data_IF_066750225304
#
_entry.id   IF_066750225304
#
_cell.length_a   1.000
_cell.length_b   1.000
_cell.length_c   1.000
_cell.angle_alpha   90.00
_cell.angle_beta   90.00
_cell.angle_gamma   90.00
#
_symmetry.space_group_name_H-M   'P 1'
#
loop_
_entity.id
_entity.type
_entity.pdbx_description
1 polymer ?
#
# COMPACT_ATOMS: atom_id res chain seq x y z
N UNK A 1 7.63 5.51 -4.21
CA UNK A 1 7.12 4.35 -5.33
C UNK A 1 6.50 5.09 -6.35
N UNK A 2 5.88 6.44 -6.52
CA UNK A 2 5.65 6.98 -7.76
C UNK A 2 6.51 7.05 -8.42
N UNK A 3 7.67 7.76 -8.17
CA UNK A 3 8.67 8.09 -8.88
C UNK A 3 9.38 6.67 -9.39
N UNK A 4 9.79 5.78 -8.84
CA UNK A 4 9.84 3.99 -8.76
C UNK A 4 9.00 3.56 -9.94
N UNK A 5 7.93 3.34 -9.82
CA UNK A 5 6.27 3.07 -10.87
C UNK A 5 7.09 4.03 -12.22
N UNK A 6 7.09 5.05 -12.33
CA UNK A 6 7.38 5.82 -13.82
C UNK A 6 8.35 5.39 -14.06
N UNK A 7 9.87 5.56 -13.37
CA UNK A 7 10.76 4.95 -14.00
C UNK A 7 10.93 3.27 -14.52
N UNK A 8 10.21 2.68 -13.87
CA UNK A 8 9.59 1.39 -14.57
C UNK A 8 9.32 1.05 -15.88
N UNK A 9 8.34 2.28 -15.89
CA UNK A 9 7.23 2.38 -17.03
C UNK A 9 8.46 2.75 -18.28
N UNK A 10 9.17 4.10 -18.22
CA UNK A 10 10.11 4.47 -19.18
C UNK A 10 11.41 3.62 -19.82
N UNK A 11 11.94 2.69 -18.61
CA UNK A 11 12.44 1.64 -18.54
C UNK A 11 11.81 0.24 -19.33
N UNK A 12 10.48 0.13 -19.71
CA UNK A 12 9.72 -0.48 -20.47
C UNK A 12 9.52 0.13 -21.80
N UNK A 13 10.06 1.18 -22.03
CA UNK A 13 10.07 2.11 -23.16
C UNK A 13 8.50 2.74 -23.30
N UNK A 14 8.03 3.19 -21.66
CA UNK A 14 6.53 4.13 -21.71
C UNK A 14 7.43 4.98 -21.04
N UNK A 15 7.53 6.61 -21.89
CA UNK A 15 7.97 8.20 -21.62
C UNK A 15 6.60 8.49 -21.48
N UNK A 16 6.57 9.28 -20.14
CA UNK A 16 5.28 10.34 -19.83
C UNK A 16 5.66 11.66 -19.95
N UNK A 17 6.07 12.47 -21.26
CA UNK A 17 6.43 13.36 -21.20
C UNK A 17 5.96 14.98 -20.77
N UNK A 18 4.89 14.48 -20.99
CA UNK A 18 3.60 15.25 -20.50
C UNK A 18 2.97 15.69 -19.23
N UNK A 19 3.43 14.65 -18.09
CA UNK A 19 3.52 14.65 -16.88
C UNK A 19 4.71 15.66 -15.84
N UNK A 20 5.73 15.41 -17.18
CA UNK A 20 7.21 16.38 -16.40
C UNK A 20 7.32 17.69 -16.39
N UNK A 21 5.91 18.13 -17.47
CA UNK A 21 5.85 19.51 -17.59
C UNK A 21 4.57 19.92 -16.38
N UNK A 22 3.70 18.96 -16.48
CA UNK A 22 2.67 19.92 -15.32
C UNK A 22 2.58 18.12 -15.09
N UNK A 23 2.99 18.19 -13.44
CA UNK A 23 3.25 17.28 -12.31
C UNK A 23 1.63 17.46 -11.58
N UNK A 24 1.21 18.11 -11.37
CA UNK A 24 -0.43 18.10 -11.02
C UNK A 24 -1.39 18.05 -12.01
N UNK A 25 -1.13 17.27 -13.22
CA UNK A 25 -2.07 16.66 -14.05
C UNK A 25 -2.94 15.15 -13.21
N UNK A 26 -4.06 15.49 -13.60
CA UNK A 26 -4.72 14.00 -12.77
C UNK A 26 -4.34 12.71 -14.09
N UNK A 27 -3.82 12.73 -15.51
CA UNK A 27 -3.96 11.75 -16.21
C UNK A 27 -2.57 12.57 -17.09
N UNK A 28 -1.64 11.61 -17.60
CA UNK A 28 -0.83 11.71 -18.47
C UNK A 28 -1.20 10.16 -19.29
N UNK A 29 -0.77 10.51 -21.11
CA UNK A 29 -0.35 9.80 -21.85
C UNK A 29 0.90 9.41 -22.03
N UNK A 30 1.26 8.42 -22.64
CA UNK A 30 2.28 7.82 -22.78
C UNK A 30 2.96 8.51 -24.46
N UNK A 31 4.38 8.71 -24.50
CA UNK A 31 4.63 9.41 -25.92
C UNK A 31 3.93 8.69 -27.25
N UNK A 32 4.71 7.36 -26.64
CA UNK A 32 3.63 6.45 -27.88
C UNK A 32 2.22 6.40 -28.12
N UNK A 33 1.84 6.64 -27.20
CA UNK A 33 0.44 7.04 -27.53
C UNK A 33 -0.66 5.34 -26.95
N UNK A 34 -0.55 4.49 -26.41
CA UNK A 34 -0.32 3.37 -25.94
C UNK A 34 -0.98 3.14 -24.68
N UNK A 35 -0.34 3.88 -23.82
CA UNK A 35 -0.46 4.13 -22.39
C UNK A 35 -1.59 5.16 -21.76
N UNK A 36 -2.23 5.14 -20.73
CA UNK A 36 -2.92 6.64 -20.39
C UNK A 36 -2.98 5.85 -18.73
N UNK A 37 -2.36 6.78 -17.66
CA UNK A 37 -1.85 6.93 -16.23
C UNK A 37 -2.89 7.80 -16.08
N UNK A 38 -3.87 7.38 -14.91
CA UNK A 38 -4.44 8.15 -13.67
C UNK A 38 -3.07 8.39 -12.90
N UNK A 39 -3.52 9.13 -11.93
CA UNK A 39 -3.05 9.49 -10.36
C UNK A 39 -3.86 9.64 -9.56
N UNK A 40 -4.20 8.49 -9.05
CA UNK A 40 -5.35 8.33 -7.92
C UNK A 40 -4.63 8.12 -6.74
N UNK A 41 -5.55 8.55 -5.71
CA UNK A 41 -4.70 7.98 -3.88
C UNK A 41 -4.69 6.45 -3.90
N UNK A 42 -3.62 5.83 -3.22
CA UNK A 42 -3.65 4.79 -2.57
C UNK A 42 -4.99 3.65 -2.67
N UNK A 43 -5.63 4.01 -2.09
CA UNK A 43 -6.89 3.27 -1.22
C UNK A 43 -8.04 3.75 -2.28
N UNK A 44 -7.89 4.78 -3.48
CA UNK A 44 -8.45 4.25 -4.76
C UNK A 44 -8.20 3.69 -6.13
N UNK A 45 -7.24 3.00 -5.88
CA UNK A 45 -6.40 2.29 -7.07
C UNK A 45 -7.51 0.71 -7.26
N UNK A 46 -7.59 0.61 -6.43
CA UNK A 46 -8.65 -0.97 -6.40
C UNK A 46 -9.92 -1.10 -6.88
N UNK A 47 -10.49 0.03 -5.97
CA UNK A 47 -11.68 0.46 -6.94
C UNK A 47 -11.92 0.87 -8.43
N UNK A 48 -10.69 1.66 -8.97
CA UNK A 48 -10.60 2.33 -10.01
C UNK A 48 -10.63 1.26 -10.74
N UNK A 49 -9.65 0.37 -10.47
CA UNK A 49 -8.84 -1.19 -11.47
C UNK A 49 -10.35 -2.06 -11.63
N UNK A 50 -11.14 -2.08 -10.00
CA UNK A 50 -12.23 -3.68 -10.19
C UNK A 50 -13.42 -2.72 -11.00
N UNK A 51 -13.23 -1.46 -10.92
CA UNK A 51 -15.17 -0.84 -11.99
C UNK A 51 -14.88 -0.63 -13.00
N UNK A 52 -13.19 -0.72 -13.60
CA UNK A 52 -12.83 -0.72 -15.51
C UNK A 52 -12.89 0.40 -15.53
N UNK A 53 -12.54 1.27 -14.38
CA UNK A 53 -12.47 3.05 -14.93
C UNK A 53 -10.75 3.11 -15.21
N UNK A 54 -10.14 2.07 -15.06
CA UNK A 54 -8.87 1.76 -15.37
C UNK A 54 -8.47 0.23 -15.72
N UNK A 55 -7.12 -0.59 -16.67
CA UNK A 55 -7.57 -1.97 -16.90
C UNK A 55 -6.59 -2.78 -16.14
N UNK A 56 -5.81 -1.90 -15.40
CA UNK A 56 -4.66 -2.16 -14.34
C UNK A 56 -4.29 -1.09 -13.30
N UNK A 57 -3.17 -1.65 -12.35
CA UNK A 57 -3.18 -0.15 -11.30
C UNK A 57 -1.88 -0.81 -10.74
N UNK A 58 -1.35 -0.06 -9.77
CA UNK A 58 -0.11 -0.15 -8.87
C UNK A 58 -0.66 0.14 -7.48
N UNK A 59 -1.00 -0.88 -6.47
CA UNK A 59 -1.16 -0.58 -5.24
C UNK A 59 -0.20 -1.50 -4.26
N UNK A 60 -0.05 -1.14 -3.05
CA UNK A 60 0.85 -2.23 -2.15
C UNK A 60 -0.41 -2.87 -1.55
N UNK A 61 0.62 -4.16 -1.33
CA UNK A 61 -0.12 -5.62 -1.34
C UNK A 61 -1.31 -5.28 0.62
N UNK A 62 -0.25 -4.28 1.16
CA UNK A 62 -1.41 -4.06 2.08
C UNK A 62 -2.96 -3.82 1.74
N UNK A 63 -3.13 -2.81 1.35
CA UNK A 63 -4.33 -2.45 0.51
C UNK A 63 -5.06 -3.74 -0.13
N UNK A 64 -4.73 -4.36 -0.89
CA UNK A 64 -5.56 -5.54 -1.29
C UNK A 64 -6.07 -6.67 -0.03
N UNK A 65 -4.69 -6.67 0.67
CA UNK A 65 -5.55 -7.59 2.30
C UNK A 65 -6.94 -6.91 2.74
N UNK A 66 -6.32 -5.73 2.98
CA UNK A 66 -7.45 -4.64 3.70
C UNK A 66 -8.47 -4.81 3.00
N UNK A 67 -8.74 -4.49 2.07
CA UNK A 67 -9.84 -4.31 0.90
C UNK A 67 -10.35 -5.41 1.03
N UNK A 68 -9.76 -6.80 0.77
CA UNK A 68 -10.63 -8.41 0.89
C UNK A 68 -11.81 -7.91 -0.77
N UNK A 69 -11.11 -7.76 -1.71
CA UNK A 69 -11.73 -7.37 -3.10
C UNK A 69 -10.77 -8.23 -4.47
N UNK A 70 -11.91 -8.75 -4.87
CA UNK A 70 -11.29 -9.75 -5.99
C UNK A 70 -10.46 -8.82 -7.38
N UNK A 71 -9.05 -8.81 -7.47
CA UNK A 71 -8.24 -8.37 -8.41
C UNK A 71 -7.13 -9.10 -8.88
N UNK A 72 -7.01 -9.58 -10.04
CA UNK A 72 -5.96 -10.35 -10.31
C UNK A 72 -4.23 -9.53 -10.27
N UNK A 73 -3.54 -10.00 -9.16
CA UNK A 73 -2.24 -9.49 -9.11
C UNK A 73 -1.06 -10.51 -9.65
N UNK A 74 -0.67 -10.12 -11.47
CA UNK A 74 -0.08 -11.27 -11.78
C UNK A 74 1.47 -10.93 -11.76
N UNK A 75 2.12 -9.82 -10.89
CA UNK A 75 3.28 -8.94 -10.79
C UNK A 75 3.51 -8.42 -9.62
N UNK A 76 4.40 -9.01 -8.98
CA UNK A 76 5.04 -8.05 -7.78
C UNK A 76 6.31 -7.42 -8.39
N UNK A 77 6.07 -5.68 -7.91
CA UNK A 77 7.13 -5.36 -8.72
C UNK A 77 8.27 -4.61 -7.51
N UNK A 78 8.41 -5.51 -6.84
CA UNK A 78 9.27 -5.48 -5.40
C UNK A 78 9.43 -4.02 -4.91
N UNK A 79 9.30 -2.91 -5.32
CA UNK A 79 9.31 -1.45 -4.73
C UNK A 79 7.96 -0.92 -3.72
N UNK A 80 8.75 -0.01 -3.06
CA UNK A 80 7.99 0.96 -2.10
C UNK A 80 7.73 -0.24 -0.70
N UNK A 81 8.78 -1.11 -0.45
CA UNK A 81 9.00 -2.18 1.10
C UNK A 81 8.32 -1.05 2.10
N UNK A 82 7.53 -1.91 2.73
CA UNK A 82 7.48 -1.37 4.13
C UNK A 82 6.39 -2.67 4.79
N UNK A 83 6.31 -2.32 6.05
CA UNK A 83 5.65 -3.80 7.08
C UNK A 83 4.45 -3.03 7.70
N UNK A 84 3.54 -3.70 7.72
CA UNK A 84 2.37 -3.05 8.52
C UNK A 84 2.97 -3.74 10.00
N UNK A 85 2.79 -2.61 10.97
CA UNK A 85 3.09 -3.69 12.57
C UNK A 85 2.35 -3.21 13.59
N UNK A 86 2.19 -3.78 14.60
CA UNK A 86 1.51 -3.26 15.74
C UNK A 86 2.74 -2.30 16.47
N UNK A 87 2.07 -1.39 17.02
CA UNK A 87 3.26 -0.33 17.47
C UNK A 87 2.65 0.65 18.94
N UNK A 88 3.00 0.79 19.63
CA UNK A 88 2.70 0.90 21.34
C UNK A 88 3.97 2.34 21.55
N UNK A 89 3.43 3.27 22.26
CA UNK A 89 3.97 3.88 23.44
C UNK A 89 5.13 2.99 24.40
N UNK A 90 6.77 3.39 24.29
CA UNK A 90 7.68 2.53 24.83
C UNK A 90 7.20 2.71 26.42
N UNK A 91 6.61 3.08 27.28
CA UNK A 91 5.61 3.07 28.71
C UNK A 91 4.67 1.95 28.42
N UNK A 92 3.82 1.87 27.29
CA UNK A 92 3.14 1.31 27.50
C UNK A 92 3.83 -0.33 27.95
N UNK A 93 2.73 -1.11 29.09
CA UNK A 93 2.86 -2.53 28.94
C UNK A 93 2.81 -3.38 27.46
N UNK A 94 3.79 -4.50 27.42
CA UNK A 94 3.67 -5.35 26.13
C UNK A 94 2.50 -6.23 25.82
N UNK A 95 2.90 -6.59 24.79
CA UNK A 95 1.21 -7.46 24.50
C UNK A 95 0.80 -8.92 25.19
N UNK A 96 -0.36 -9.21 25.77
CA UNK A 96 -0.96 -10.21 26.30
C UNK A 96 -0.66 -9.79 27.84
N UNK A 97 0.54 -8.82 28.32
CA UNK A 97 -0.33 -7.88 29.46
C UNK A 97 -1.16 -7.13 29.63
N UNK A 98 -1.84 -6.67 28.82
CA UNK A 98 -2.96 -5.59 29.46
C UNK A 98 -3.86 -6.33 30.29
N UNK A 99 -4.55 -5.12 30.79
CA UNK A 99 -5.36 -5.78 31.79
C UNK A 99 -7.00 -5.10 31.68
N UNK A 100 -7.00 -4.57 30.36
CA UNK A 100 -8.06 -4.00 30.46
C UNK A 100 -8.35 -4.29 28.36
N UNK A 101 -9.53 -3.97 27.61
CA UNK A 101 -9.24 -3.93 25.85
C UNK A 101 -8.52 -2.53 25.78
N UNK A 102 -7.62 -3.15 24.61
CA UNK A 102 -7.07 -1.78 24.20
C UNK A 102 -7.59 -1.15 23.00
N UNK A 103 -7.74 0.27 22.89
CA UNK A 103 -8.00 1.05 21.26
C UNK A 103 -6.65 0.93 20.59
N UNK A 104 -7.32 0.48 19.40
CA UNK A 104 -5.56 0.54 18.13
C UNK A 104 -6.97 1.31 17.26
N UNK A 105 -5.45 2.51 17.07
CA UNK A 105 -5.96 3.71 15.92
C UNK A 105 -5.22 3.01 14.54
N UNK A 106 -6.07 2.68 13.47
CA UNK A 106 -5.56 2.18 12.28
C UNK A 106 -5.99 2.66 11.21
N UNK A 107 -5.15 2.64 10.27
CA UNK A 107 -5.84 2.77 8.78
C UNK A 107 -6.26 1.46 8.37
N UNK A 108 -6.48 0.80 8.71
CA UNK A 108 -6.36 -1.33 8.57
C UNK A 108 -7.22 -2.27 9.68
N UNK A 109 -8.52 -1.30 9.52
CA UNK A 109 -9.16 -2.09 10.26
C UNK A 109 -9.64 -3.27 10.31
N UNK A 110 -9.68 -3.83 8.78
CA UNK A 110 -9.95 -5.46 8.87
C UNK A 110 -8.49 -6.56 9.11
N UNK A 111 -7.75 -6.01 8.61
CA UNK A 111 -6.07 -6.49 9.22
C UNK A 111 -5.96 -6.65 10.30
N UNK A 112 -5.92 -5.67 11.44
CA UNK A 112 -5.69 -5.39 12.64
C UNK A 112 -7.01 -6.23 13.63
N UNK A 113 -8.19 -6.14 12.96
CA UNK A 113 -9.52 -7.19 14.05
C UNK A 113 -9.28 -8.85 13.66
N UNK A 114 -8.57 -9.14 12.15
CA UNK A 114 -8.14 -10.20 11.82
C UNK A 114 -6.83 -10.61 12.86
N UNK A 115 -6.10 -9.69 12.97
CA UNK A 115 -4.49 -10.19 13.66
C UNK A 115 -5.00 -10.28 15.42
N UNK A 116 -5.35 -9.48 15.55
CA UNK A 116 -5.76 -9.27 17.63
C UNK A 116 -7.06 -10.66 17.54
N UNK A 117 -7.96 -10.54 16.50
CA UNK A 117 -8.45 -11.70 16.89
C UNK A 117 -7.61 -13.26 17.13
N UNK A 118 -7.12 -13.06 16.40
CA UNK A 118 -6.14 -14.48 16.71
C UNK A 118 -5.82 -14.80 17.63
N UNK A 119 -4.97 -13.42 18.38
CA UNK A 119 -4.36 -14.08 20.01
C UNK A 119 -5.07 -14.09 20.91
N UNK A 120 -6.14 -13.90 20.98
CA UNK A 120 -7.53 -13.57 21.69
C UNK A 120 -7.38 -12.49 22.36
N UNK A 121 -6.94 -11.52 21.65
CA UNK A 121 -6.71 -10.30 22.90
C UNK A 121 -7.92 -9.36 22.29
N UNK A 122 -8.63 -8.97 23.12
CA UNK A 122 -9.71 -8.20 22.60
C UNK A 122 -9.63 -6.45 22.47
N UNK A 123 -9.67 -6.05 21.66
CA UNK A 123 -9.59 -4.77 20.85
C UNK A 123 -10.96 -3.69 20.42
N UNK A 124 -10.77 -2.71 20.29
CA UNK A 124 -11.73 -1.49 19.94
C UNK A 124 -10.69 -0.88 18.87
N UNK A 125 -11.22 -1.09 17.25
CA UNK A 125 -10.85 -0.59 16.27
C UNK A 125 -11.06 0.75 16.13
N UNK A 126 -10.63 1.98 15.97
CA UNK A 126 -10.90 2.92 15.53
C UNK A 126 -10.07 3.60 14.11
N UNK A 127 -10.95 3.59 12.92
CA UNK A 127 -9.89 4.38 11.88
C UNK A 127 -9.59 5.43 11.98
N UNK A 128 -8.80 5.63 11.23
CA UNK A 128 -8.22 7.06 11.04
C UNK A 128 -7.30 7.30 9.69
N UNK A 129 -7.79 8.07 9.17
CA UNK A 129 -6.58 8.41 7.69
C UNK A 129 -5.32 8.92 7.75
N UNK A 130 -4.86 9.63 8.38
CA UNK A 130 -3.62 10.27 8.45
C UNK A 130 -3.54 10.45 9.92
N UNK A 131 -2.01 10.33 10.52
CA UNK A 131 -0.88 10.92 11.84
C UNK A 131 -1.96 9.73 13.12
N UNK A 132 -1.51 8.56 12.50
CA UNK A 132 -1.80 7.83 13.56
C UNK A 132 -0.71 7.89 14.78
N UNK A 133 0.52 8.49 14.56
CA UNK A 133 1.13 8.59 15.78
C UNK A 133 0.67 9.66 16.89
N UNK A 134 -0.29 10.19 16.33
CA UNK A 134 -1.01 11.38 17.36
C UNK A 134 -1.66 10.46 18.46
N UNK A 135 -2.39 9.78 18.01
CA UNK A 135 -3.48 8.53 18.48
C UNK A 135 -3.20 8.29 20.09
N UNK A 136 -2.05 8.03 20.07
CA UNK A 136 -1.72 7.32 21.17
C UNK A 136 -1.37 8.53 22.36
N UNK A 137 -0.39 9.73 21.78
CA UNK A 137 -0.19 10.79 22.10
C UNK A 137 -1.40 11.95 23.25
N UNK A 138 -2.46 11.71 22.48
CA UNK A 138 -3.57 12.16 22.83
C UNK A 138 -4.35 11.32 23.48
N UNK A 139 -4.18 10.33 23.49
CA UNK A 139 -4.63 9.74 24.42
C UNK A 139 -6.35 9.31 23.71
N UNK A 140 -6.41 9.28 22.66
CA UNK A 140 -7.60 8.92 21.47
C UNK A 140 -7.38 7.19 21.54
N UNK A 141 -6.13 6.73 21.29
CA UNK A 141 -5.92 5.47 21.33
C UNK A 141 -4.59 5.05 21.84
N UNK A 142 -5.01 3.59 22.75
CA UNK A 142 -3.60 2.97 23.39
C UNK A 142 -2.62 2.69 22.53
N UNK A 143 -2.60 2.22 21.41
CA UNK A 143 -1.83 1.89 20.14
C UNK A 143 -1.89 1.53 18.84
N UNK A 144 -0.98 1.65 18.14
CA UNK A 144 -1.70 1.94 16.98
C UNK A 144 -1.25 0.45 15.59
N UNK A 145 -2.17 0.45 14.50
CA UNK A 145 -1.56 -0.50 13.33
C UNK A 145 -1.19 0.64 11.91
N UNK A 146 0.20 0.32 11.88
CA UNK A 146 0.42 1.17 10.65
C UNK A 146 1.31 0.99 9.72
N UNK A 147 1.74 0.92 8.76
CA UNK A 147 2.77 0.94 7.84
C UNK A 147 4.30 1.74 8.11
N UNK A 148 5.15 0.78 8.30
CA UNK A 148 6.64 1.40 8.81
C UNK A 148 7.55 1.13 7.54
N UNK A 149 7.95 1.99 7.15
CA UNK A 149 9.14 1.68 5.92
C UNK A 149 10.67 1.68 6.86
N UNK A 150 11.07 2.56 7.50
CA UNK A 150 12.41 2.90 8.13
C UNK A 150 11.85 2.79 9.87
N UNK A 151 11.28 2.77 10.26
CA UNK A 151 10.78 3.13 11.54
C UNK A 151 10.92 4.63 12.39
N UNK A 152 11.27 5.62 11.08
CA UNK A 152 11.96 6.93 12.03
C UNK A 152 10.56 7.80 12.56
N UNK A 153 9.54 7.45 11.82
CA UNK A 153 8.29 8.34 12.27
C UNK A 153 7.82 7.83 13.87
N UNK A 154 7.60 6.50 13.96
CA UNK A 154 7.57 5.70 14.97
C UNK A 154 8.32 6.48 16.17
N UNK A 155 9.74 5.99 15.79
CA UNK A 155 10.74 6.78 17.22
C UNK A 155 10.70 8.48 17.28
N UNK A 156 10.10 8.80 16.68
CA UNK A 156 10.09 10.08 16.77
C UNK A 156 9.29 10.47 17.40
N UNK A 157 8.10 9.90 17.75
CA UNK A 157 6.86 10.09 18.34
C UNK A 157 7.02 8.47 19.88
N UNK A 158 7.85 8.40 20.10
CA UNK A 158 8.37 7.61 21.65
C UNK A 158 7.45 6.53 21.13
N UNK A 159 7.37 5.70 19.99
CA UNK A 159 6.47 4.53 19.74
C UNK A 159 7.65 3.60 19.33
N UNK A 160 7.48 2.47 20.10
CA UNK A 160 8.35 1.11 19.49
C UNK A 160 7.26 -0.01 18.80
N UNK A 161 8.01 -0.94 18.10
CA UNK A 161 7.15 -1.64 17.18
C UNK A 161 7.29 -2.86 18.30
N UNK A 162 5.92 -3.32 18.68
CA UNK A 162 5.36 -4.64 19.34
C UNK A 162 5.94 -5.38 18.34
N UNK A 163 5.33 -5.68 17.15
CA UNK A 163 5.31 -6.77 16.31
C UNK A 163 5.05 -6.31 14.87
N UNK A 164 5.10 -7.32 14.01
CA UNK A 164 5.30 -7.52 12.54
C UNK A 164 3.97 -7.94 12.02
N UNK A 165 3.28 -7.64 11.44
CA UNK A 165 1.68 -8.25 10.96
C UNK A 165 2.21 -8.67 9.28
N UNK A 166 2.44 -8.09 8.39
CA UNK A 166 2.69 -8.37 6.91
C UNK A 166 4.03 -7.85 6.67
N UNK A 167 4.72 -8.31 5.47
CA UNK A 167 5.23 -7.15 4.88
C UNK A 167 4.46 -6.64 3.00
N UNK A 168 4.98 -5.25 3.03
CA UNK A 168 4.12 -4.59 1.78
C UNK A 168 5.14 -4.44 0.89
N UNK A 169 4.51 -4.83 -0.38
CA UNK A 169 5.42 -3.80 -1.86
C UNK A 169 4.36 -3.78 -2.49
N UNK A 170 4.83 -2.77 -3.59
CA UNK A 170 3.72 -2.36 -4.83
C UNK A 170 3.37 -3.50 -5.29
N UNK A 171 2.22 -3.85 -5.77
CA UNK A 171 1.26 -4.89 -6.63
C UNK A 171 1.11 -4.49 -7.89
N UNK A 172 1.37 -4.77 -9.01
CA UNK A 172 0.85 -4.70 -10.69
C UNK A 172 -0.82 -5.36 -10.37
N UNK A 173 -1.61 -4.74 -10.25
CA UNK A 173 -2.99 -5.33 -10.30
C UNK A 173 -4.10 -5.32 -11.48
N UNK A 174 -4.62 -6.30 -11.92
CA UNK A 174 -5.62 -5.69 -13.40
C UNK A 174 -6.65 -6.14 -13.46
N UNK A 175 -7.54 -5.71 -13.50
CA UNK A 175 -9.43 -5.95 -14.00
C UNK A 175 -9.50 -7.74 -14.69
N UNK A 176 -10.57 -8.29 -14.26
CA UNK A 176 -10.64 -9.37 -14.46
C UNK A 176 -10.97 -9.21 -15.85
N UNK A 177 -11.87 -8.71 -16.07
CA UNK A 177 -12.22 -8.35 -17.50
C UNK A 177 -11.39 -7.93 -18.60
N UNK A 178 -10.63 -7.19 -17.81
CA UNK A 178 -9.55 -6.38 -19.32
C UNK A 178 -8.42 -7.59 -18.65
N UNK A 179 -8.34 -8.75 -17.76
CA UNK A 179 -7.85 -9.21 -18.29
C UNK A 179 -8.04 -10.46 -18.93
N UNK A 180 -9.03 -10.70 -19.11
CA UNK A 180 -9.82 -11.57 -20.44
C UNK A 180 -9.97 -11.07 -21.68
N UNK A 181 -10.70 -9.77 -21.64
CA UNK A 181 -10.50 -9.39 -22.96
C UNK A 181 -9.29 -8.22 -24.05
N UNK A 182 -8.24 -8.12 -22.85
CA UNK A 182 -7.17 -7.12 -22.91
C UNK A 182 -5.79 -7.37 -22.78
N UNK A 183 -5.96 -9.26 -22.99
CA UNK A 183 -5.03 -9.75 -22.92
C UNK A 183 -3.45 -9.41 -23.01
N UNK A 184 -2.86 -9.24 -24.56
CA UNK A 184 -2.03 -9.24 -25.25
C UNK A 184 -1.45 -7.87 -24.77
N UNK A 185 -2.26 -6.61 -24.32
CA UNK A 185 -2.04 -5.61 -24.09
C UNK A 185 -1.56 -5.66 -23.00
N UNK A 186 -1.88 -6.09 -22.01
CA UNK A 186 -1.83 -6.39 -20.09
C UNK A 186 -0.18 -6.86 -20.17
N UNK A 187 -0.25 -8.09 -21.00
CA UNK A 187 0.63 -8.97 -20.87
C UNK A 187 2.30 -8.18 -21.60
N UNK A 188 1.78 -7.91 -22.53
CA UNK A 188 2.90 -6.36 -22.94
C UNK A 188 3.61 -5.59 -22.28
N UNK A 189 2.56 -4.95 -21.76
CA UNK A 189 3.25 -4.07 -20.68
C UNK A 189 3.96 -4.92 -19.16
N UNK A 190 3.34 -5.97 -18.99
CA UNK A 190 4.10 -6.93 -18.01
C UNK A 190 5.81 -7.21 -18.48
N UNK A 191 5.45 -7.87 -19.77
CA UNK A 191 6.70 -8.11 -19.87
C UNK A 191 7.90 -7.08 -20.37
N UNK A 192 7.42 -6.22 -20.77
CA UNK A 192 8.15 -4.66 -21.05
C UNK A 192 8.92 -4.67 -19.22
N UNK A 193 8.23 -4.35 -18.27
CA UNK A 193 8.19 -3.80 -17.05
C UNK A 193 9.25 -4.73 -16.48
N UNK A 194 8.59 -6.37 -16.54
CA UNK A 194 9.02 -7.75 -15.45
C UNK A 194 10.75 -7.50 -15.45
N UNK A 195 11.42 -7.08 -16.70
CA UNK A 195 13.15 -7.33 -16.48
C UNK A 195 13.64 -6.10 -15.83
N UNK A 196 13.14 -4.81 -15.44
CA UNK A 196 13.02 -3.94 -14.74
C UNK A 196 13.16 -3.73 -13.28
N UNK A 197 12.17 -5.21 -12.67
CA UNK A 197 12.03 -5.21 -11.47
C UNK A 197 12.82 -5.58 -10.79
N UNK A 198 13.20 -4.73 -9.48
CA UNK A 198 14.07 -5.36 -8.96
C UNK A 198 13.84 -6.87 -8.18
N UNK A 199 15.09 -7.54 -7.97
CA UNK A 199 15.03 -9.02 -7.83
C UNK A 199 14.55 -9.08 -5.89
N UNK A 200 15.00 -8.14 -5.66
CA UNK A 200 14.51 -8.01 -3.85
C UNK A 200 13.79 -7.07 -3.70
N UNK A 201 12.91 -7.08 -2.62
CA UNK A 201 12.14 -6.15 -2.15
C UNK A 201 12.74 -4.73 -1.97
N UNK A 202 13.00 -3.11 -2.13
CA UNK A 202 13.09 -2.18 -1.66
C UNK A 202 12.52 -1.35 -1.49
N UNK A 203 13.17 -0.65 -0.35
CA UNK A 203 12.15 0.69 0.35
C UNK A 203 12.94 1.70 -0.67
N UNK A 204 11.27 2.24 -1.61
CA UNK A 204 11.18 3.54 -2.49
C UNK A 204 11.97 4.57 -1.85
N UNK A 205 12.29 5.86 -2.29
CA UNK A 205 12.96 6.87 -2.05
C UNK A 205 11.68 7.77 -2.17
#
# INVERSE_FOLDING_TARGET
MFEDILSLLERGGYGFADYKKNPRALTSRSDCGSLSILFVRSTDVIPYVEFGGADAGVVGRDQIEEQNREVISPLNLNIGYCRLVVARPEENRPMGEEKRALRIATKYPRITETHFLARGIPVSILKLYGSLELAPRTGLADWIVDLVATGRTLRENRLEIEEEILPSTARFIVNPSSWATRNEAVRTLIDRIRPHVPESPVISG
#
